data_IF_278482412417
#
_entry.id   IF_278482412417
#
_cell.length_a   1.000
_cell.length_b   1.000
_cell.length_c   1.000
_cell.angle_alpha   90.00
_cell.angle_beta   90.00
_cell.angle_gamma   90.00
#
_symmetry.space_group_name_H-M   'P 1'
#
loop_
_entity.id
_entity.type
_entity.pdbx_description
1 polymer ?
#
# COMPACT_ATOMS: atom_id res chain seq x y z
N UNK A 1 -7.02 -9.41 -66.10
CA UNK A 1 -6.30 -8.61 -64.81
C UNK A 1 -6.50 -9.78 -64.13
N UNK A 2 -5.78 -11.21 -64.39
CA UNK A 2 -5.38 -12.17 -63.41
C UNK A 2 -4.99 -12.42 -62.22
N UNK A 3 -5.39 -12.36 -60.86
CA UNK A 3 -4.90 -12.29 -59.72
C UNK A 3 -4.52 -13.47 -59.25
N UNK A 4 -3.30 -13.53 -59.26
CA UNK A 4 -2.34 -14.33 -58.78
C UNK A 4 -2.11 -14.76 -57.65
N UNK A 5 -2.54 -16.24 -57.45
CA UNK A 5 -3.09 -16.39 -55.26
C UNK A 5 -1.56 -16.56 -54.79
N UNK A 6 -1.41 -15.60 -53.49
CA UNK A 6 -0.18 -15.66 -52.91
C UNK A 6 0.69 -16.72 -52.08
N UNK A 7 1.41 -17.29 -52.05
CA UNK A 7 1.95 -18.84 -50.92
C UNK A 7 1.36 -18.14 -49.81
N UNK A 8 0.90 -19.54 -49.51
CA UNK A 8 0.86 -20.04 -47.96
C UNK A 8 2.01 -20.28 -47.23
N UNK A 9 2.89 -18.98 -46.76
CA UNK A 9 3.96 -19.50 -45.85
C UNK A 9 3.51 -20.48 -44.46
N UNK A 10 3.52 -21.57 -45.00
CA UNK A 10 3.31 -22.54 -43.36
C UNK A 10 4.52 -22.41 -42.47
N UNK A 11 4.41 -21.17 -41.63
CA UNK A 11 5.65 -21.09 -40.44
C UNK A 11 5.18 -21.94 -39.56
N UNK A 12 6.16 -23.25 -40.00
CA UNK A 12 6.64 -24.42 -39.37
C UNK A 12 6.99 -24.38 -37.58
N UNK A 13 6.54 -23.63 -36.56
CA UNK A 13 7.18 -23.17 -35.52
C UNK A 13 7.42 -24.42 -34.35
N UNK A 14 8.63 -24.09 -34.46
CA UNK A 14 9.49 -26.00 -33.84
C UNK A 14 9.24 -25.18 -32.76
N UNK A 15 8.22 -26.36 -31.83
CA UNK A 15 8.37 -26.09 -30.30
C UNK A 15 9.81 -25.86 -29.28
N UNK A 16 9.94 -24.94 -29.24
CA UNK A 16 11.25 -24.68 -28.51
C UNK A 16 11.38 -25.08 -27.27
N UNK A 17 11.66 -26.22 -27.17
CA UNK A 17 12.61 -26.92 -25.34
C UNK A 17 12.91 -24.88 -24.67
N UNK A 18 12.13 -24.90 -23.50
CA UNK A 18 12.54 -24.00 -22.72
C UNK A 18 14.21 -23.93 -22.73
N UNK A 19 15.03 -22.99 -22.85
CA UNK A 19 16.70 -23.28 -22.38
C UNK A 19 16.63 -23.17 -21.23
N UNK A 20 17.90 -24.16 -20.71
CA UNK A 20 17.99 -24.12 -19.21
C UNK A 20 18.11 -23.51 -18.62
N UNK A 21 18.92 -22.17 -19.13
CA UNK A 21 18.57 -20.64 -18.87
C UNK A 21 17.47 -20.56 -17.89
N UNK A 22 16.37 -20.99 -18.47
CA UNK A 22 14.53 -20.37 -18.24
C UNK A 22 14.19 -20.77 -16.99
N UNK A 23 14.83 -21.79 -16.61
CA UNK A 23 14.16 -22.33 -15.21
C UNK A 23 15.08 -21.80 -14.01
N UNK A 24 16.72 -21.65 -14.57
CA UNK A 24 17.22 -20.96 -13.57
C UNK A 24 17.35 -19.70 -13.88
N UNK A 25 16.58 -18.75 -14.70
CA UNK A 25 16.12 -17.38 -14.12
C UNK A 25 14.77 -17.14 -13.65
N UNK A 26 13.90 -18.08 -13.33
CA UNK A 26 12.55 -18.22 -12.87
C UNK A 26 12.77 -18.87 -11.13
N UNK A 27 13.53 -19.51 -11.22
CA UNK A 27 14.25 -20.08 -9.62
C UNK A 27 14.75 -19.13 -8.92
N UNK A 28 15.91 -17.56 -10.10
CA UNK A 28 16.31 -17.06 -8.98
C UNK A 28 15.71 -15.36 -8.96
N UNK A 29 14.72 -14.94 -9.19
CA UNK A 29 13.66 -14.69 -9.54
C UNK A 29 12.82 -14.88 -7.90
N UNK A 30 12.04 -16.24 -8.24
CA UNK A 30 11.74 -16.30 -6.78
C UNK A 30 12.60 -16.64 -5.94
N UNK A 31 13.62 -16.50 -5.80
CA UNK A 31 14.83 -16.53 -3.89
C UNK A 31 14.50 -14.81 -3.62
N UNK A 32 14.91 -14.24 -5.33
CA UNK A 32 15.19 -12.93 -4.89
C UNK A 32 13.93 -12.22 -4.26
N UNK A 33 12.88 -12.45 -4.87
CA UNK A 33 11.48 -11.61 -3.97
C UNK A 33 11.33 -12.37 -2.89
N UNK A 34 11.36 -14.04 -2.34
CA UNK A 34 11.58 -14.34 -1.05
C UNK A 34 12.01 -13.86 -0.44
N UNK A 35 13.67 -13.35 -0.99
CA UNK A 35 14.42 -12.38 0.11
C UNK A 35 13.71 -10.71 0.78
N UNK A 36 13.45 -10.52 -0.78
CA UNK A 36 12.69 -9.27 -0.48
C UNK A 36 11.52 -9.10 0.67
N UNK A 37 10.46 -10.11 0.22
CA UNK A 37 9.22 -10.12 0.89
C UNK A 37 9.71 -10.17 2.54
N UNK A 38 10.46 -11.04 2.71
CA UNK A 38 11.19 -11.20 4.40
C UNK A 38 11.87 -10.13 4.25
N UNK A 39 12.38 -8.91 4.22
CA UNK A 39 13.23 -8.32 4.47
C UNK A 39 11.86 -7.04 4.92
N UNK A 40 11.31 -7.25 3.79
CA UNK A 40 9.90 -5.84 3.68
C UNK A 40 8.76 -6.53 5.14
N UNK A 41 8.48 -7.60 4.65
CA UNK A 41 7.76 -8.24 6.80
C UNK A 41 8.44 -7.65 7.68
N UNK A 42 10.05 -7.94 7.56
CA UNK A 42 10.19 -7.60 9.05
C UNK A 42 10.47 -5.86 9.26
N UNK A 43 11.04 -5.28 8.06
CA UNK A 43 11.00 -3.65 8.39
C UNK A 43 9.49 -3.13 8.78
N UNK A 44 8.53 -3.52 7.83
CA UNK A 44 6.94 -3.30 7.94
C UNK A 44 6.46 -3.86 9.38
N UNK A 45 6.85 -4.87 10.24
CA UNK A 45 6.30 -4.98 11.04
C UNK A 45 6.99 -4.61 12.59
N UNK A 46 8.53 -5.13 12.11
CA UNK A 46 9.21 -4.12 13.33
C UNK A 46 8.70 -2.17 13.27
N UNK A 47 8.86 -1.65 12.00
CA UNK A 47 8.43 0.00 12.14
C UNK A 47 6.78 0.12 12.51
N UNK A 48 6.29 -0.50 12.20
CA UNK A 48 4.59 -0.35 13.06
C UNK A 48 4.78 -0.77 14.05
N UNK A 49 5.11 -1.57 14.97
CA UNK A 49 5.14 -2.08 16.39
C UNK A 49 6.06 -0.38 17.02
N UNK A 50 7.02 -0.12 16.40
CA UNK A 50 7.82 0.96 16.93
C UNK A 50 7.02 2.26 17.44
N UNK A 51 5.96 2.49 15.56
CA UNK A 51 5.03 3.69 15.45
C UNK A 51 4.31 3.29 15.96
N UNK A 52 3.44 1.98 16.81
CA UNK A 52 2.50 1.88 17.56
C UNK A 52 2.83 2.31 19.41
N UNK A 53 3.84 2.32 19.24
CA UNK A 53 4.77 2.08 20.55
C UNK A 53 4.52 3.64 20.95
N UNK A 54 4.86 4.20 19.50
CA UNK A 54 5.16 5.84 20.16
C UNK A 54 3.45 5.98 20.13
N UNK A 55 2.57 6.26 19.42
CA UNK A 55 1.62 6.32 19.60
C UNK A 55 1.05 6.09 20.81
N UNK A 56 1.17 5.35 21.71
CA UNK A 56 0.68 5.02 22.65
C UNK A 56 1.57 6.08 23.38
N UNK A 57 2.49 6.27 23.91
CA UNK A 57 3.87 7.48 24.28
C UNK A 57 3.10 9.03 24.12
N UNK A 58 2.90 9.24 22.79
CA UNK A 58 2.13 10.42 22.65
C UNK A 58 0.64 10.69 23.07
N UNK A 59 -0.05 9.39 23.40
CA UNK A 59 -1.50 9.25 24.28
C UNK A 59 -1.65 9.92 25.23
N UNK A 60 -0.19 8.85 25.68
CA UNK A 60 -0.18 9.36 27.43
C UNK A 60 0.30 11.10 27.65
N UNK A 61 0.83 11.12 27.05
CA UNK A 61 1.16 12.70 27.10
C UNK A 61 -0.06 13.84 26.88
N UNK A 62 -0.70 13.29 25.57
CA UNK A 62 -2.19 14.11 25.56
C UNK A 62 -3.12 14.02 26.77
N UNK A 63 -2.89 12.53 26.81
CA UNK A 63 -3.67 12.47 28.46
C UNK A 63 -3.59 13.49 29.54
N UNK A 64 -2.38 13.88 29.85
CA UNK A 64 -1.63 14.33 30.95
C UNK A 64 -1.81 16.18 30.67
N UNK A 65 -2.03 16.38 29.46
CA UNK A 65 -1.89 17.77 28.66
C UNK A 65 -3.47 18.26 28.88
N UNK A 66 -4.64 17.53 28.26
CA UNK A 66 -5.29 17.44 28.32
C UNK A 66 -6.08 17.88 30.01
N UNK A 67 -5.40 16.79 30.56
CA UNK A 67 -5.98 16.70 32.55
C UNK A 67 -5.25 18.18 32.87
N UNK A 68 -4.00 18.53 32.62
CA UNK A 68 -3.53 19.57 33.30
C UNK A 68 -4.37 21.04 32.89
N UNK A 69 -4.82 21.12 31.28
CA UNK A 69 -5.49 21.89 30.90
C UNK A 69 -6.64 22.36 31.81
N UNK A 70 -7.95 21.25 31.92
CA UNK A 70 -8.83 20.75 32.53
C UNK A 70 -8.52 21.51 34.00
N UNK A 71 -7.50 20.51 34.60
CA UNK A 71 -7.16 21.32 35.85
C UNK A 71 -6.84 23.14 36.06
N UNK A 72 -6.54 23.81 35.17
CA UNK A 72 -6.48 24.95 34.87
C UNK A 72 -7.52 25.46 34.88
N UNK A 73 -8.51 25.46 33.60
CA UNK A 73 -9.65 25.82 33.20
C UNK A 73 -11.03 25.59 34.80
N UNK A 74 -10.81 24.60 35.16
CA UNK A 74 -12.13 24.22 36.20
C UNK A 74 -11.30 25.24 37.52
N UNK A 75 -10.23 25.50 37.99
CA UNK A 75 -9.72 26.38 39.13
C UNK A 75 -10.15 27.50 39.15
N UNK A 76 -10.22 28.08 38.01
CA UNK A 76 -11.08 29.76 37.25
C UNK A 76 -12.21 29.61 38.05
N UNK A 77 -13.58 29.11 37.45
CA UNK A 77 -14.74 28.64 37.21
C UNK A 77 -15.02 27.61 38.47
N UNK A 78 -14.85 26.77 38.65
CA UNK A 78 -15.50 25.74 40.12
C UNK A 78 -14.50 24.46 40.18
N UNK A 79 -14.65 24.30 41.22
CA UNK A 79 -13.43 23.28 42.38
C UNK A 79 -14.52 22.09 41.64
N UNK A 80 -13.87 21.49 40.58
CA UNK A 80 -14.34 19.91 40.05
C UNK A 80 -13.32 18.68 40.58
N UNK A 81 -14.27 17.54 41.36
CA UNK A 81 -13.38 16.38 41.69
C UNK A 81 -12.40 16.00 40.91
N UNK A 82 -11.37 15.44 41.46
CA UNK A 82 -10.07 14.89 41.06
C UNK A 82 -11.08 13.89 40.32
N UNK A 83 -11.38 12.76 40.83
CA UNK A 83 -12.08 11.66 39.43
C UNK A 83 -12.54 12.48 38.23
N UNK A 84 -13.36 13.47 38.26
CA UNK A 84 -14.09 13.52 37.14
C UNK A 84 -13.24 14.26 36.06
N UNK A 85 -11.89 15.17 36.46
CA UNK A 85 -10.88 15.63 35.88
C UNK A 85 -10.62 14.57 35.07
N UNK A 86 -10.01 13.37 35.63
CA UNK A 86 -9.59 12.07 35.01
C UNK A 86 -10.42 11.32 33.81
N UNK A 87 -11.53 11.24 34.34
CA UNK A 87 -12.41 10.64 33.53
C UNK A 87 -12.82 11.74 32.12
N UNK A 88 -12.88 12.96 32.21
CA UNK A 88 -12.95 14.12 30.67
C UNK A 88 -12.01 13.91 30.36
N UNK A 89 -10.40 13.81 30.66
CA UNK A 89 -9.68 13.60 30.31
C UNK A 89 -9.40 11.99 29.34
N UNK A 90 -9.40 11.37 29.81
CA UNK A 90 -10.04 9.83 29.12
C UNK A 90 -10.47 9.93 28.04
N UNK A 91 -12.18 10.75 28.75
CA UNK A 91 -13.23 10.94 27.53
C UNK A 91 -12.58 11.92 25.86
N UNK A 92 -11.69 12.99 26.34
CA UNK A 92 -10.69 13.46 25.38
C UNK A 92 -10.14 12.64 24.65
N UNK A 93 -9.08 12.08 25.22
CA UNK A 93 -8.52 10.96 24.45
C UNK A 93 -9.08 10.00 23.66
N UNK A 94 -10.19 9.46 23.92
CA UNK A 94 -10.94 8.51 23.30
C UNK A 94 -11.67 9.29 22.38
N UNK A 95 -12.24 10.66 22.40
CA UNK A 95 -12.74 11.41 21.46
C UNK A 95 -12.24 11.39 20.52
N UNK A 96 -10.85 12.17 20.32
CA UNK A 96 -9.96 12.19 19.24
C UNK A 96 -9.69 11.06 18.67
N UNK A 97 -9.70 9.66 19.07
CA UNK A 97 -9.22 8.30 18.35
C UNK A 97 -10.84 8.14 17.68
N UNK A 98 -12.14 7.92 17.95
CA UNK A 98 -13.55 8.57 17.62
C UNK A 98 -13.29 9.37 16.69
N UNK A 99 -13.26 10.47 16.97
CA UNK A 99 -13.22 11.51 15.34
C UNK A 99 -12.30 11.38 14.49
N UNK A 100 -10.76 10.75 14.57
CA UNK A 100 -10.09 10.64 13.79
C UNK A 100 -10.86 8.90 13.24
N UNK A 101 -10.93 8.06 13.58
CA UNK A 101 -11.25 7.11 12.75
C UNK A 101 -12.35 7.47 11.99
N UNK A 102 -13.42 8.47 12.26
CA UNK A 102 -14.34 8.33 11.41
C UNK A 102 -14.03 9.54 10.18
N UNK A 103 -13.38 10.37 10.47
CA UNK A 103 -12.48 11.11 9.37
C UNK A 103 -11.71 10.16 7.98
N UNK A 104 -11.18 8.95 8.61
CA UNK A 104 -10.79 8.56 7.53
C UNK A 104 -11.20 7.06 7.20
N UNK A 105 -12.32 6.84 7.26
CA UNK A 105 -13.17 6.40 6.82
C UNK A 105 -13.50 6.74 5.19
N UNK A 106 -13.45 8.37 4.88
CA UNK A 106 -13.42 9.01 3.85
C UNK A 106 -12.15 8.81 2.83
N UNK A 107 -10.98 8.88 3.99
CA UNK A 107 -10.24 8.51 2.65
C UNK A 107 -9.85 7.16 2.39
N UNK A 108 -10.04 6.56 2.95
CA UNK A 108 -10.27 4.65 2.35
C UNK A 108 -11.28 4.36 1.52
N UNK A 109 -12.17 5.53 1.08
CA UNK A 109 -13.12 5.14 0.18
C UNK A 109 -12.10 5.13 -1.23
N UNK A 110 -12.06 3.47 -1.61
CA UNK A 110 -11.83 2.90 -2.58
C UNK A 110 -12.07 3.67 -4.02
N UNK A 111 -10.98 3.87 -4.53
CA UNK A 111 -11.19 4.41 -5.75
C UNK A 111 -11.42 2.79 -6.78
N UNK A 112 -13.17 2.90 -6.71
CA UNK A 112 -13.41 1.88 -7.52
C UNK A 112 -13.12 2.44 -9.30
N UNK A 113 -12.22 1.35 -9.97
CA UNK A 113 -11.93 1.75 -11.64
C UNK A 113 -12.85 1.21 -11.68
N UNK A 114 -14.09 1.41 -12.49
CA UNK A 114 -15.26 1.29 -13.34
C UNK A 114 -14.64 0.72 -14.43
N UNK A 115 -14.62 -0.61 -14.83
CA UNK A 115 -13.87 -1.22 -16.02
C UNK A 115 -14.94 -1.04 -17.46
N UNK A 116 -14.93 -0.43 -17.98
CA UNK A 116 -15.68 0.14 -19.31
C UNK A 116 -15.84 -0.84 -20.31
N UNK A 117 -15.77 -1.99 -20.10
CA UNK A 117 -15.88 -3.14 -20.99
C UNK A 117 -16.24 -4.28 -20.52
N UNK A 118 -17.53 -4.10 -19.46
CA UNK A 118 -18.51 -5.00 -18.61
C UNK A 118 -17.44 -6.13 -18.20
N UNK A 119 -16.30 -6.06 -17.53
CA UNK A 119 -15.35 -6.73 -16.42
C UNK A 119 -16.22 -6.55 -15.21
N UNK A 120 -16.12 -7.30 -14.34
CA UNK A 120 -16.50 -7.31 -12.85
C UNK A 120 -15.69 -5.94 -12.32
N UNK A 121 -15.94 -4.80 -11.55
CA UNK A 121 -15.25 -4.27 -10.84
C UNK A 121 -14.14 -4.53 -10.19
N UNK A 122 -12.98 -4.10 -9.94
CA UNK A 122 -11.69 -4.37 -9.09
C UNK A 122 -11.75 -3.65 -8.16
N UNK A 123 -11.65 -3.39 -6.82
CA UNK A 123 -10.88 -2.32 -5.69
C UNK A 123 -9.75 -2.61 -5.67
N UNK A 124 -9.07 -1.44 -5.61
CA UNK A 124 -7.59 -1.64 -5.52
C UNK A 124 -7.21 -0.01 -4.33
N UNK A 125 -7.37 -0.57 -2.95
CA UNK A 125 -6.94 0.05 -1.93
C UNK A 125 -5.39 0.58 -2.38
N UNK A 126 -4.98 1.77 -1.92
CA UNK A 126 -3.55 2.31 -2.01
C UNK A 126 -3.22 2.35 -0.57
N UNK A 127 -2.13 1.98 -0.22
CA UNK A 127 -2.05 2.59 1.30
C UNK A 127 -1.29 4.16 1.82
N UNK A 128 -0.63 4.06 0.56
CA UNK A 128 0.26 5.87 0.74
C UNK A 128 -0.20 7.05 1.03
N UNK A 129 -1.39 7.64 0.76
CA UNK A 129 -1.76 8.88 0.95
C UNK A 129 -2.10 8.95 2.35
N UNK A 130 -1.73 8.55 3.14
CA UNK A 130 -2.44 8.97 4.84
C UNK A 130 -1.35 9.93 5.93
N UNK A 131 -0.28 9.86 5.04
CA UNK A 131 0.95 10.44 6.25
C UNK A 131 1.40 12.01 5.68
N UNK A 132 0.78 12.21 4.60
CA UNK A 132 0.41 13.98 4.22
C UNK A 132 -0.60 14.08 3.91
N UNK A 133 -1.54 14.20 4.82
CA UNK A 133 -2.74 14.64 4.73
C UNK A 133 -3.60 16.01 5.14
N UNK A 134 -3.39 16.35 3.37
CA UNK A 134 -3.97 17.58 3.23
C UNK A 134 -5.41 17.68 3.96
N UNK A 135 -5.67 17.51 5.10
CA UNK A 135 -7.03 17.42 5.85
C UNK A 135 -7.30 18.70 5.66
N UNK A 136 -7.91 19.30 4.94
CA UNK A 136 -9.05 20.81 4.29
C UNK A 136 -10.02 20.55 5.88
N UNK A 137 -9.89 20.23 6.69
CA UNK A 137 -10.48 20.40 7.89
C UNK A 137 -10.65 21.99 8.48
N UNK A 138 -9.63 22.81 8.39
CA UNK A 138 -10.36 23.95 8.37
C UNK A 138 -9.80 25.07 7.09
N UNK A 139 -10.25 24.38 6.05
CA UNK A 139 -11.00 25.58 5.31
C UNK A 139 -10.70 26.75 5.37
N UNK A 140 -10.21 27.90 4.84
CA UNK A 140 -9.04 28.64 5.19
C UNK A 140 -9.61 30.22 6.34
N UNK A 141 -11.08 30.39 6.08
CA UNK A 141 -11.43 31.59 6.20
C UNK A 141 -11.15 32.32 7.70
N UNK A 142 -11.24 31.67 8.57
CA UNK A 142 -11.02 32.14 9.74
C UNK A 142 -10.43 31.04 10.69
N UNK A 143 -10.17 30.19 10.78
CA UNK A 143 -9.40 29.75 11.92
C UNK A 143 -8.23 29.65 12.07
N UNK A 144 -7.38 30.45 12.79
CA UNK A 144 -5.83 30.97 12.88
C UNK A 144 -4.96 29.88 13.15
N UNK A 145 -4.15 29.51 12.04
CA UNK A 145 -2.68 29.03 12.21
C UNK A 145 -2.43 28.15 13.33
N UNK A 146 -2.61 29.22 14.82
CA UNK A 146 -2.72 28.37 16.05
C UNK A 146 -3.45 27.32 16.31
N UNK A 147 -4.35 27.42 16.31
CA UNK A 147 -5.37 26.27 16.60
C UNK A 147 -5.43 25.01 15.65
N UNK A 148 -4.58 25.04 14.26
CA UNK A 148 -4.29 24.15 13.32
C UNK A 148 -2.88 23.34 14.29
N UNK A 149 -2.21 24.09 13.97
CA UNK A 149 -0.95 23.66 15.13
C UNK A 149 -1.46 22.63 16.40
N UNK A 150 -2.35 23.13 16.96
CA UNK A 150 -2.69 22.42 18.69
C UNK A 150 -3.72 21.34 17.68
N UNK A 151 -4.37 21.01 17.09
CA UNK A 151 -5.03 20.40 16.43
C UNK A 151 -4.15 19.19 15.82
N UNK A 152 -3.48 19.54 14.87
CA UNK A 152 -2.14 18.88 14.40
C UNK A 152 -1.56 18.25 15.87
N UNK A 153 -0.88 18.45 16.41
CA UNK A 153 -0.51 18.12 17.80
C UNK A 153 -1.18 17.20 18.55
N UNK A 154 -2.51 17.32 18.37
CA UNK A 154 -3.37 16.30 19.05
C UNK A 154 -3.79 15.41 18.51
N UNK A 155 -4.00 15.36 16.90
CA UNK A 155 -4.26 14.23 16.09
C UNK A 155 -3.00 13.25 15.90
N UNK A 156 -1.69 13.83 16.17
CA UNK A 156 -1.19 13.28 15.72
C UNK A 156 -0.62 11.40 16.61
N UNK A 157 -1.49 11.49 17.58
CA UNK A 157 -1.38 10.30 18.53
C UNK A 157 -2.56 9.04 17.60
N UNK A 158 -3.71 9.71 17.08
CA UNK A 158 -4.44 8.92 16.76
C UNK A 158 -3.95 8.22 15.50
N UNK A 159 -3.24 9.26 14.54
CA UNK A 159 -2.82 9.22 13.25
C UNK A 159 -1.60 8.27 13.46
N UNK A 160 -0.45 8.52 14.10
CA UNK A 160 0.31 6.89 14.24
C UNK A 160 0.01 5.94 14.84
N UNK A 161 -1.03 5.90 15.72
CA UNK A 161 -1.67 4.53 15.98
C UNK A 161 -2.16 3.78 14.67
N UNK A 162 -2.60 4.39 13.59
CA UNK A 162 -3.44 4.01 12.66
C UNK A 162 -2.23 3.26 11.21
N UNK A 163 -1.40 4.18 11.26
CA UNK A 163 0.20 4.38 10.17
C UNK A 163 0.40 2.54 10.68
N UNK A 164 1.13 3.01 12.43
CA UNK A 164 1.33 1.41 12.99
C UNK A 164 0.55 0.49 12.65
N UNK A 165 -0.66 0.52 12.72
CA UNK A 165 -1.35 -0.58 12.04
C UNK A 165 -1.55 -0.94 11.15
N UNK A 166 -1.69 -0.01 9.88
CA UNK A 166 -1.40 -0.62 8.80
C UNK A 166 -0.69 -1.17 8.19
N UNK A 167 0.98 -0.78 8.52
CA UNK A 167 2.37 -1.30 8.64
C UNK A 167 2.32 -2.64 9.13
N UNK A 168 1.84 -2.75 10.29
CA UNK A 168 1.57 -4.40 10.61
C UNK A 168 0.44 -5.19 9.61
N UNK A 169 -0.77 -4.80 9.37
CA UNK A 169 -1.40 -5.25 8.42
C UNK A 169 -0.83 -5.68 7.15
N UNK A 170 -0.15 -4.51 6.26
CA UNK A 170 0.76 -4.81 5.08
C UNK A 170 1.66 -5.90 6.03
N UNK A 171 2.65 -6.04 6.81
CA UNK A 171 3.47 -7.30 7.02
C UNK A 171 2.91 -8.25 7.05
N UNK A 172 1.39 -8.31 7.63
CA UNK A 172 0.61 -9.51 7.66
C UNK A 172 -0.01 -10.13 6.24
N UNK A 173 -0.33 -9.13 5.27
CA UNK A 173 -0.86 -9.32 3.67
C UNK A 173 0.60 -10.30 3.07
N UNK A 174 1.73 -9.09 3.03
CA UNK A 174 3.09 -9.41 2.41
C UNK A 174 3.60 -10.87 2.88
N UNK A 175 3.55 -11.77 4.19
CA UNK A 175 3.51 -12.89 5.01
C UNK A 175 2.68 -13.88 4.20
N UNK A 176 1.20 -13.51 3.33
CA UNK A 176 0.25 -14.68 2.66
C UNK A 176 0.56 -14.56 1.03
N UNK A 177 1.44 -14.04 0.85
CA UNK A 177 1.77 -13.78 -0.35
C UNK A 177 2.27 -15.30 -1.43
N UNK A 178 1.60 -15.14 -2.35
CA UNK A 178 1.81 -16.37 -3.22
C UNK A 178 3.39 -16.22 -4.23
N UNK A 179 4.32 -16.28 -3.25
CA UNK A 179 6.00 -16.06 -3.89
C UNK A 179 5.70 -17.00 -5.49
N UNK A 180 5.68 -17.98 -5.37
CA UNK A 180 5.81 -18.52 -7.18
C UNK A 180 4.90 -17.58 -8.32
N UNK A 181 3.29 -17.38 -7.69
CA UNK A 181 2.74 -16.87 -8.76
C UNK A 181 3.35 -15.58 -9.25
N UNK A 182 3.26 -14.36 -8.43
CA UNK A 182 3.79 -13.55 -8.45
C UNK A 182 5.47 -13.30 -8.99
N UNK A 183 5.93 -14.40 -8.46
CA UNK A 183 7.32 -14.45 -9.17
C UNK A 183 7.65 -14.59 -11.04
N UNK A 184 6.53 -15.57 -11.01
CA UNK A 184 6.12 -15.57 -12.36
C UNK A 184 5.85 -14.21 -13.52
N UNK A 185 4.81 -13.62 -12.68
CA UNK A 185 4.47 -12.20 -13.40
C UNK A 185 5.93 -11.72 -13.21
N UNK A 186 6.44 -11.32 -12.71
CA UNK A 186 7.49 -10.51 -12.64
C UNK A 186 8.83 -10.88 -13.21
N UNK A 187 8.65 -12.36 -13.57
CA UNK A 187 9.81 -12.61 -14.66
C UNK A 187 9.40 -12.40 -16.03
N UNK A 188 8.04 -12.22 -16.46
CA UNK A 188 7.18 -11.86 -17.45
C UNK A 188 7.54 -10.38 -17.71
N UNK A 189 7.24 -9.74 -16.74
CA UNK A 189 7.46 -8.09 -16.90
C UNK A 189 8.95 -8.38 -17.30
N UNK A 190 9.88 -8.42 -15.91
CA UNK A 190 11.35 -8.48 -16.51
C UNK A 190 11.83 -8.79 -18.13
N UNK A 191 11.38 -9.96 -18.45
CA UNK A 191 11.93 -10.29 -20.14
C UNK A 191 11.37 -9.28 -20.79
N UNK A 192 10.47 -8.63 -20.88
CA UNK A 192 9.52 -7.98 -21.58
C UNK A 192 9.94 -6.23 -21.81
N UNK A 193 10.93 -6.03 -20.41
CA UNK A 193 11.32 -4.54 -20.10
C UNK A 193 10.39 -3.75 -20.36
N UNK A 194 9.15 -3.84 -20.38
CA UNK A 194 8.02 -3.00 -20.79
C UNK A 194 6.22 -3.10 -20.06
N UNK A 195 5.98 -2.31 -19.75
CA UNK A 195 4.24 -2.04 -19.44
C UNK A 195 3.62 -3.71 -19.57
N UNK A 196 3.42 -4.63 -18.98
CA UNK A 196 2.50 -5.74 -19.46
C UNK A 196 1.10 -6.12 -18.84
N UNK A 197 0.18 -5.45 -19.82
CA UNK A 197 -1.46 -5.48 -20.08
C UNK A 197 -1.55 -6.89 -19.27
N UNK A 198 -3.31 -6.31 -18.40
CA UNK A 198 -3.81 -7.74 -17.87
C UNK A 198 -4.51 -8.79 -18.83
N UNK A 199 -4.76 -8.34 -20.16
CA UNK A 199 -4.74 -9.37 -21.26
C UNK A 199 -3.51 -10.47 -21.31
N UNK A 200 -2.24 -9.62 -21.64
CA UNK A 200 -1.45 -10.38 -22.01
C UNK A 200 -0.91 -11.45 -20.88
N UNK A 201 -0.92 -11.07 -19.73
CA UNK A 201 -1.13 -11.79 -18.09
C UNK A 201 -2.05 -13.08 -18.48
N UNK A 202 -2.88 -12.86 -18.34
CA UNK A 202 -4.19 -13.54 -18.53
C UNK A 202 -4.08 -14.72 -19.53
N UNK A 203 -3.42 -13.92 -20.53
CA UNK A 203 -3.38 -14.91 -22.09
C UNK A 203 -2.29 -16.06 -21.27
N UNK A 204 -1.26 -15.29 -21.08
CA UNK A 204 0.08 -16.23 -20.64
C UNK A 204 -0.26 -17.27 -19.28
N UNK A 205 -1.25 -16.67 -18.71
CA UNK A 205 -1.01 -18.06 -17.36
C UNK A 205 -2.72 -17.93 -16.83
N UNK A 206 -3.39 -18.61 -17.98
CA UNK A 206 -4.75 -18.67 -17.40
C UNK A 206 -5.30 -19.97 -16.07
N UNK A 207 -5.03 -20.05 -15.69
CA UNK A 207 -4.60 -21.12 -14.61
C UNK A 207 -4.49 -20.18 -13.32
N UNK A 208 -3.93 -18.65 -12.83
CA UNK A 208 -3.52 -17.92 -11.87
C UNK A 208 -4.79 -17.21 -12.03
N UNK A 209 -5.23 -17.20 -10.42
CA UNK A 209 -6.26 -15.94 -9.97
C UNK A 209 -5.49 -14.56 -10.41
N UNK A 210 -5.30 -13.99 -11.38
CA UNK A 210 -4.93 -12.91 -11.33
C UNK A 210 -5.38 -11.58 -10.75
N UNK A 211 -6.81 -11.24 -10.10
CA UNK A 211 -6.97 -10.30 -9.33
C UNK A 211 -6.16 -10.98 -8.01
N UNK A 212 -6.17 -12.01 -7.30
CA UNK A 212 -5.34 -11.85 -5.73
C UNK A 212 -3.75 -11.84 -6.19
N UNK A 213 -3.37 -12.47 -7.39
CA UNK A 213 -1.64 -12.07 -7.61
C UNK A 213 -1.43 -10.69 -7.75
N UNK A 214 -2.46 -10.00 -8.77
CA UNK A 214 -2.09 -8.38 -8.61
C UNK A 214 -2.03 -7.57 -7.24
N UNK A 215 -3.21 -7.91 -6.52
CA UNK A 215 -3.27 -7.32 -5.39
C UNK A 215 -2.16 -7.50 -4.21
N UNK A 216 -1.54 -8.81 -4.56
CA UNK A 216 -0.46 -9.36 -3.71
C UNK A 216 0.81 -8.18 -4.45
N UNK A 217 0.96 -8.22 -5.59
CA UNK A 217 2.34 -7.81 -6.37
C UNK A 217 2.10 -6.36 -6.31
N UNK A 218 1.02 -5.31 -6.28
CA UNK A 218 1.19 -4.03 -5.71
C UNK A 218 1.29 -3.71 -4.03
N UNK A 219 1.26 -4.93 -3.20
CA UNK A 219 2.35 -4.85 -2.11
C UNK A 219 3.54 -4.58 -2.08
N UNK A 220 4.09 -4.80 -3.18
CA UNK A 220 5.68 -5.17 -3.30
C UNK A 220 5.84 -3.43 -3.60
N UNK A 221 6.75 -2.47 -2.62
CA UNK A 221 6.98 -1.40 -3.37
C UNK A 221 8.12 -1.30 -4.64
N UNK A 222 7.41 -0.46 -5.68
CA UNK A 222 8.15 -0.31 -6.93
C UNK A 222 6.98 -1.15 -8.22
N UNK A 223 6.48 -1.59 -7.61
CA UNK A 223 4.96 -2.42 -8.72
C UNK A 223 3.97 -0.85 -8.79
N UNK A 224 3.77 -0.79 -10.36
CA UNK A 224 3.25 0.62 -10.84
C UNK A 224 2.17 -0.39 -10.96
N UNK A 225 0.36 0.01 -10.85
CA UNK A 225 -0.55 0.05 -11.86
C UNK A 225 -0.47 1.59 -12.49
N UNK A 226 -0.55 0.74 -13.53
CA UNK A 226 -0.87 1.79 -15.24
C UNK A 226 -2.31 1.45 -15.23
N UNK A 227 -2.94 2.72 -15.27
CA UNK A 227 -4.18 2.90 -15.77
C UNK A 227 -4.81 3.28 -16.94
N UNK A 228 -3.73 4.21 -17.54
CA UNK A 228 -3.90 4.28 -19.49
C UNK A 228 -3.97 2.73 -20.40
N UNK A 229 -5.04 2.70 -20.73
CA UNK A 229 -5.16 1.73 -21.70
C UNK A 229 -4.12 1.36 -22.68
N UNK A 230 -3.44 0.54 -22.70
CA UNK A 230 -4.04 -1.04 -22.24
C UNK A 230 -3.76 -0.91 -20.64
N UNK A 231 -4.82 -0.79 -19.68
CA UNK A 231 -4.47 -1.25 -18.33
C UNK A 231 -3.53 -2.65 -17.99
N UNK A 232 -2.52 -2.44 -16.91
CA UNK A 232 -1.31 -3.27 -16.77
C UNK A 232 -0.05 -2.75 -15.64
N UNK A 233 0.48 -3.79 -15.85
CA UNK A 233 1.79 -3.40 -14.54
C UNK A 233 2.85 -2.85 -15.20
N UNK A 234 3.63 -2.41 -14.52
CA UNK A 234 5.11 -1.65 -14.44
C UNK A 234 5.88 -1.67 -13.65
N UNK A 235 7.02 -2.21 -13.66
CA UNK A 235 8.16 -2.08 -12.38
C UNK A 235 8.85 -0.95 -12.60
N UNK A 236 8.88 -0.49 -11.03
CA UNK A 236 10.07 0.92 -11.41
C UNK A 236 11.35 0.39 -11.87
N UNK A 237 11.88 1.49 -12.35
CA UNK A 237 13.36 1.19 -12.74
C UNK A 237 14.42 0.75 -11.76
N UNK A 238 14.56 1.15 -10.08
CA UNK A 238 15.14 0.45 -9.04
C UNK A 238 14.74 -0.99 -8.69
N UNK A 239 13.41 -0.99 -8.78
CA UNK A 239 12.76 -2.28 -8.19
C UNK A 239 13.20 -3.45 -9.72
N UNK A 240 13.59 -3.12 -10.82
CA UNK A 240 14.07 -4.06 -11.76
C UNK A 240 15.38 -3.94 -11.96
N UNK A 241 16.51 -3.07 -12.02
CA UNK A 241 17.64 -3.13 -11.34
C UNK A 241 17.70 -4.16 -10.32
N UNK A 242 17.42 -4.04 -9.14
CA UNK A 242 17.23 -4.80 -8.14
C UNK A 242 17.08 -6.16 -8.66
N UNK A 243 16.21 -6.87 -9.35
CA UNK A 243 15.91 -8.24 -9.88
C UNK A 243 16.72 -8.43 -10.59
N UNK A 244 17.31 -7.93 -11.57
CA UNK A 244 18.20 -8.37 -12.40
C UNK A 244 20.00 -8.16 -11.75
N UNK A 245 20.08 -7.32 -10.79
CA UNK A 245 21.10 -8.01 -9.83
C UNK A 245 21.42 -8.91 -9.26
N UNK A 246 19.70 -9.15 -8.59
CA UNK A 246 19.54 -10.29 -7.64
C UNK A 246 19.45 -11.99 -8.80
N UNK A 247 19.19 -11.54 -9.78
CA UNK A 247 19.46 -12.64 -10.87
C UNK A 247 21.13 -12.82 -11.25
N UNK A 248 22.16 -12.02 -11.35
CA UNK A 248 22.83 -12.01 -11.89
C UNK A 248 23.08 -11.67 -13.20
N UNK A 249 22.04 -10.94 -13.50
CA UNK A 249 22.09 -10.36 -14.84
C UNK A 249 22.73 -8.51 -14.41
N UNK A 250 23.78 -8.53 -15.45
CA UNK A 250 23.97 -6.90 -15.46
C UNK A 250 23.13 -6.29 -16.47
N UNK A 251 22.57 -5.52 -16.25
CA UNK A 251 21.41 -4.64 -16.77
C UNK A 251 22.08 -3.82 -18.19
#
# INVERSE_FOLDING_TARGET
>A
MEKTPRPKIRVRIKPRTPPTDAISFHVAVEDTLRQKVKEAVLANLSGGLLICAGAVVAAIITYWVAFALLGFLTQWVFTMPFWLKRLLSWGIVIGLYVLHARTNVEELMELEVESRHGGSPFTIAWPAVGLLNNVEIFSPKTIGSFLRLVAAIWLTSPQLMWAGIADVKRAMRLRQMDIPACATIIGMMLGKNKMVSFEEILAAYPHLDVGRVVGQLLELDGVVLLREEPVGLTLTPDLRHDFLAGCGLSA
#
